data_IF_380137386177
#
_entry.id   IF_380137386177
#
_cell.length_a   1.000
_cell.length_b   1.000
_cell.length_c   1.000
_cell.angle_alpha   90.00
_cell.angle_beta   90.00
_cell.angle_gamma   90.00
#
_symmetry.space_group_name_H-M   'P 1'
#
loop_
_entity.id
_entity.type
_entity.pdbx_description
1 polymer ?
#
# COMPACT_ATOMS: atom_id res chain seq x y z
N UNK A 1 3.67 22.57 10.56
CA UNK A 1 4.57 21.92 9.69
C UNK A 1 4.01 20.32 10.02
N UNK A 2 3.22 20.07 8.32
CA UNK A 2 2.44 18.24 8.13
C UNK A 2 3.74 17.22 7.84
N UNK A 3 4.42 16.61 9.06
CA UNK A 3 5.29 15.85 9.11
C UNK A 3 4.29 14.65 7.91
N UNK A 4 5.49 14.85 6.80
CA UNK A 4 4.84 13.98 5.83
C UNK A 4 4.74 12.41 6.30
N UNK A 5 3.86 11.70 6.12
CA UNK A 5 3.56 10.33 6.12
C UNK A 5 4.57 9.85 4.97
N UNK A 6 5.76 9.52 5.34
CA UNK A 6 7.24 8.86 5.00
C UNK A 6 6.75 7.45 4.63
N UNK A 7 7.37 7.42 3.30
CA UNK A 7 7.83 5.38 3.13
C UNK A 7 7.10 4.81 4.22
N UNK A 8 6.60 3.51 3.70
CA UNK A 8 6.49 2.53 4.62
C UNK A 8 7.67 2.19 5.18
N UNK A 9 8.05 2.00 6.39
CA UNK A 9 8.57 1.38 7.71
C UNK A 9 9.10 0.24 6.95
N UNK A 10 10.35 -0.63 7.11
CA UNK A 10 10.88 -2.13 6.60
C UNK A 10 9.57 -2.89 7.26
N UNK A 11 9.52 -2.77 8.51
CA UNK A 11 8.47 -3.38 9.30
C UNK A 11 6.90 -3.54 8.70
N UNK A 12 6.32 -2.49 8.35
CA UNK A 12 5.20 -1.95 7.58
C UNK A 12 5.15 -2.88 5.93
N UNK A 13 6.51 -2.80 5.58
CA UNK A 13 6.59 -3.16 4.23
C UNK A 13 6.65 -4.47 4.65
N UNK A 14 7.30 -5.35 5.26
CA UNK A 14 7.28 -6.81 5.64
C UNK A 14 5.84 -7.25 5.82
N UNK A 15 4.87 -7.03 6.54
CA UNK A 15 3.80 -7.38 7.32
C UNK A 15 2.49 -7.03 5.77
N UNK A 16 2.89 -5.78 5.06
CA UNK A 16 1.67 -5.56 3.90
C UNK A 16 2.17 -6.88 2.95
N UNK A 17 3.58 -7.21 2.80
CA UNK A 17 3.79 -8.57 1.92
C UNK A 17 3.60 -9.60 2.30
N UNK A 18 3.50 -9.58 3.20
CA UNK A 18 2.79 -10.82 3.80
C UNK A 18 1.67 -11.28 3.91
N UNK A 19 0.85 -10.33 4.46
CA UNK A 19 -0.72 -9.86 4.24
C UNK A 19 -1.31 -10.38 2.88
N UNK A 20 -0.42 -9.99 1.66
CA UNK A 20 -0.92 -9.57 0.62
C UNK A 20 -0.38 -11.01 0.00
N UNK A 21 0.38 -11.74 0.58
CA UNK A 21 0.81 -13.53 0.12
C UNK A 21 -0.26 -14.40 0.92
N UNK A 22 -0.67 -14.02 1.60
CA UNK A 22 -1.51 -14.73 2.56
C UNK A 22 -2.82 -15.41 1.87
N UNK A 23 -3.70 -14.61 1.10
CA UNK A 23 -4.59 -14.74 0.00
C UNK A 23 -4.80 -13.84 -1.17
N UNK A 24 -5.18 -14.78 -2.19
CA UNK A 24 -5.72 -14.12 -3.73
C UNK A 24 -6.53 -13.10 -3.39
N UNK A 25 -7.61 -12.97 -2.53
CA UNK A 25 -8.81 -12.07 -2.34
C UNK A 25 -7.86 -10.71 -1.49
N UNK A 26 -7.06 -10.74 -0.55
CA UNK A 26 -6.18 -9.71 -0.35
C UNK A 26 -5.45 -8.99 -1.20
N UNK A 27 -4.82 -9.68 -2.46
CA UNK A 27 -4.39 -9.21 -3.59
C UNK A 27 -5.17 -8.53 -4.28
N UNK A 28 -6.42 -9.03 -4.46
CA UNK A 28 -7.50 -8.49 -5.22
C UNK A 28 -8.12 -7.21 -4.55
N UNK A 29 -8.12 -7.27 -3.42
CA UNK A 29 -9.03 -5.90 -2.66
C UNK A 29 -7.68 -4.88 -2.73
N UNK A 30 -6.14 -5.22 -2.49
CA UNK A 30 -5.45 -3.93 -2.30
C UNK A 30 -4.99 -3.81 -4.33
N UNK A 31 -5.37 -4.39 -5.06
CA UNK A 31 -5.17 -3.91 -6.49
C UNK A 31 -6.99 -3.24 -6.78
N UNK A 32 -7.26 -2.94 -6.62
CA UNK A 32 -9.01 -2.48 -6.15
C UNK A 32 -8.83 -1.16 -5.52
N UNK A 33 -8.57 -1.05 -4.19
CA UNK A 33 -7.84 0.14 -3.42
C UNK A 33 -6.94 0.94 -4.51
N UNK A 34 -6.17 0.57 -4.97
CA UNK A 34 -4.80 1.09 -5.56
C UNK A 34 -5.27 1.45 -6.52
N UNK A 35 -6.49 1.47 -7.29
CA UNK A 35 -7.08 1.82 -8.34
C UNK A 35 -7.75 2.87 -8.33
N UNK A 36 -8.55 2.81 -7.09
CA UNK A 36 -9.39 3.78 -6.44
C UNK A 36 -8.47 5.06 -6.09
N UNK A 37 -6.88 4.77 -4.92
CA UNK A 37 -5.88 5.76 -4.99
C UNK A 37 -5.35 6.28 -6.27
N UNK A 38 -5.09 5.27 -7.52
CA UNK A 38 -4.43 6.34 -8.30
C UNK A 38 -5.77 7.62 -9.28
N UNK A 39 -6.40 6.71 -9.20
CA UNK A 39 -7.95 7.80 -9.89
C UNK A 39 -8.29 8.95 -9.17
N UNK A 40 -7.95 9.05 -7.38
CA UNK A 40 -8.15 9.98 -6.51
C UNK A 40 -6.86 10.76 -6.35
N UNK A 41 -5.69 10.65 -6.58
CA UNK A 41 -4.25 11.08 -6.76
C UNK A 41 -3.76 11.07 -4.99
N UNK A 42 -4.45 9.78 -4.22
CA UNK A 42 -4.02 9.53 -3.23
C UNK A 42 -2.84 8.24 -3.12
N UNK A 43 -2.43 7.96 -4.22
CA UNK A 43 -0.99 7.19 -4.37
C UNK A 43 -0.18 6.90 -2.81
N UNK A 44 -0.42 6.03 -1.67
CA UNK A 44 0.57 5.51 -1.16
C UNK A 44 2.10 5.64 -1.73
N UNK A 45 2.87 6.60 -1.42
CA UNK A 45 4.10 6.70 -1.36
C UNK A 45 4.54 5.63 -2.08
N UNK A 46 5.13 5.06 -3.33
CA UNK A 46 5.73 4.07 -3.72
C UNK A 46 7.12 3.94 -3.82
N UNK A 47 7.67 3.12 -2.91
CA UNK A 47 9.84 3.25 -3.04
C UNK A 47 9.90 1.45 -3.28
N UNK A 48 10.74 1.17 -4.69
CA UNK A 48 10.89 0.47 -5.22
C UNK A 48 11.96 -0.40 -4.30
#
# INVERSE_FOLDING_TARGET
>A
MLQHEGELSAAAQAELTAWLSAAPAHRAAYDEASRVWLATGLVPPSTF
#
